data_IF_429400628599
#
_entry.id   IF_429400628599
#
_cell.length_a   1.000
_cell.length_b   1.000
_cell.length_c   1.000
_cell.angle_alpha   90.00
_cell.angle_beta   90.00
_cell.angle_gamma   90.00
#
_symmetry.space_group_name_H-M   'P 1'
#
loop_
_entity.id
_entity.type
_entity.pdbx_description
1 polymer ?
#
# COMPACT_ATOMS: atom_id res chain seq x y z
N UNK A 1 9.17 6.41 12.31
CA UNK A 1 8.83 5.29 11.52
C UNK A 1 8.99 5.23 10.38
N UNK A 2 8.67 5.88 9.80
CA UNK A 2 8.94 5.92 8.09
C UNK A 2 10.27 5.30 7.64
N UNK A 3 11.43 6.25 8.16
CA UNK A 3 12.44 5.20 7.47
C UNK A 3 12.50 3.80 7.85
N UNK A 4 12.40 3.66 9.66
CA UNK A 4 12.84 2.29 9.83
C UNK A 4 12.07 1.11 8.86
N UNK A 5 10.54 1.47 8.33
CA UNK A 5 9.63 0.61 7.87
C UNK A 5 10.33 0.43 6.15
N UNK A 6 10.80 1.70 5.62
CA UNK A 6 11.24 1.75 4.93
C UNK A 6 12.59 0.97 4.58
N UNK A 7 13.61 0.47 5.49
CA UNK A 7 14.55 0.64 6.00
C UNK A 7 14.51 -1.29 5.94
N UNK A 8 13.04 -1.83 6.70
CA UNK A 8 12.96 -3.07 6.87
C UNK A 8 12.51 -3.88 6.04
N UNK A 9 11.70 -2.53 5.17
CA UNK A 9 10.89 -3.23 3.91
C UNK A 9 12.05 -3.77 2.87
N UNK A 10 12.91 -3.12 2.86
CA UNK A 10 14.44 -3.44 1.73
C UNK A 10 15.28 -4.39 2.55
N UNK A 11 15.31 -4.37 3.82
CA UNK A 11 16.42 -6.16 4.34
C UNK A 11 15.37 -7.52 4.66
N UNK A 12 13.85 -7.05 4.68
CA UNK A 12 13.02 -8.00 4.20
C UNK A 12 13.24 -8.61 2.68
N UNK A 13 13.30 -7.91 1.38
CA UNK A 13 13.19 -7.88 -0.10
C UNK A 13 11.90 -7.98 -0.40
N UNK A 14 11.65 -7.43 0.16
CA UNK A 14 9.47 -7.51 0.32
C UNK A 14 9.63 -7.22 -1.53
N UNK A 15 10.15 -7.97 -2.54
CA UNK A 15 10.11 -7.83 -3.88
C UNK A 15 8.51 -7.30 -4.97
N UNK A 16 7.42 -7.97 -3.92
CA UNK A 16 6.47 -7.66 -4.56
C UNK A 16 5.42 -6.35 -3.88
N UNK A 17 6.42 -5.03 -3.23
CA UNK A 17 6.02 -4.30 -2.80
C UNK A 17 6.53 -3.45 -3.66
N UNK A 18 5.60 -2.69 -4.47
CA UNK A 18 5.74 -1.34 -5.60
C UNK A 18 5.07 -0.12 -4.90
N UNK A 19 6.03 1.01 -4.81
CA UNK A 19 5.58 2.05 -4.22
C UNK A 19 5.54 3.27 -4.90
N UNK A 20 4.15 4.09 -5.94
CA UNK A 20 4.44 5.42 -6.44
C UNK A 20 4.12 6.72 -5.71
N UNK A 21 5.43 7.30 -5.85
CA UNK A 21 5.62 8.35 -5.63
C UNK A 21 5.15 9.39 -6.24
N UNK A 22 4.37 10.38 -5.79
CA UNK A 22 4.12 11.64 -6.50
C UNK A 22 4.84 13.17 -6.02
N UNK A 23 5.69 12.83 -7.25
CA UNK A 23 7.10 13.65 -6.68
C UNK A 23 6.55 15.11 -7.98
N UNK A 24 5.49 15.83 -7.28
CA UNK A 24 4.95 16.82 -8.12
C UNK A 24 5.70 18.31 -7.73
N UNK A 25 6.71 18.46 -6.30
CA UNK A 25 7.60 19.51 -5.88
C UNK A 25 6.72 20.49 -5.24
N UNK A 26 5.30 20.50 -5.09
CA UNK A 26 4.84 21.46 -4.41
C UNK A 26 3.94 20.62 -2.93
N UNK A 27 4.37 21.83 -1.94
CA UNK A 27 3.44 21.16 -0.41
C UNK A 27 1.91 22.21 -0.39
N UNK A 28 1.74 22.33 0.73
CA UNK A 28 0.40 23.57 1.05
C UNK A 28 1.34 24.99 1.23
N UNK A 29 2.43 25.30 1.77
CA UNK A 29 3.29 26.42 1.48
C UNK A 29 3.87 26.41 0.63
N UNK A 30 4.40 25.87 -0.55
CA UNK A 30 4.51 26.69 -1.61
C UNK A 30 5.48 24.97 -2.36
N UNK A 31 6.68 25.47 -3.00
CA UNK A 31 7.93 24.45 -3.53
C UNK A 31 8.22 23.91 -2.21
N UNK A 32 8.40 22.89 -2.39
CA UNK A 32 9.20 21.52 -1.29
C UNK A 32 10.72 21.98 -1.73
N UNK A 33 11.34 22.40 -2.14
CA UNK A 33 12.38 23.52 -2.46
C UNK A 33 12.78 24.17 -1.54
N UNK A 34 11.97 25.08 -0.73
CA UNK A 34 12.13 25.78 0.92
C UNK A 34 12.24 24.64 2.16
N UNK A 35 12.29 23.39 2.16
CA UNK A 35 12.49 22.38 3.29
C UNK A 35 13.00 21.29 2.91
N UNK A 36 13.13 20.97 1.29
CA UNK A 36 13.94 19.64 1.64
C UNK A 36 14.88 19.59 0.01
N UNK A 37 16.12 18.93 0.60
CA UNK A 37 17.06 18.78 -0.57
C UNK A 37 17.55 17.53 -0.58
N UNK A 38 16.69 16.49 -0.02
CA UNK A 38 17.01 14.93 -0.20
C UNK A 38 17.21 14.83 -1.70
N UNK A 39 18.32 13.99 -1.81
CA UNK A 39 17.99 12.87 -2.97
C UNK A 39 17.59 11.52 -2.68
N UNK A 40 16.15 11.69 -2.91
CA UNK A 40 15.38 10.12 -2.78
C UNK A 40 15.81 8.82 -3.30
N UNK A 41 16.46 8.70 -4.75
CA UNK A 41 17.52 7.93 -5.26
C UNK A 41 18.56 7.33 -4.18
N UNK A 42 19.21 8.03 -3.24
CA UNK A 42 20.54 7.61 -2.55
C UNK A 42 19.57 7.14 -1.39
N UNK A 43 19.15 8.05 -1.12
CA UNK A 43 17.95 7.22 -0.03
C UNK A 43 17.06 6.03 -0.21
N UNK A 44 16.97 5.42 -0.85
CA UNK A 44 16.19 4.36 -0.75
C UNK A 44 17.16 3.11 -1.65
N UNK A 45 18.07 3.49 -2.50
CA UNK A 45 19.27 2.83 -2.69
C UNK A 45 19.72 2.52 -1.56
N UNK A 46 20.36 3.08 -0.25
CA UNK A 46 20.71 2.90 0.55
C UNK A 46 20.36 1.64 1.74
N UNK A 47 18.75 2.07 1.41
CA UNK A 47 17.33 0.92 2.16
C UNK A 47 17.52 -0.42 1.14
N UNK A 48 18.16 -0.48 0.42
CA UNK A 48 18.51 -2.07 -1.07
C UNK A 48 16.84 -2.27 -1.55
N UNK A 49 16.38 -1.04 -1.82
CA UNK A 49 15.76 -1.08 -2.59
C UNK A 49 15.77 -0.55 -3.69
N UNK A 50 15.09 -0.75 -5.22
CA UNK A 50 15.22 -0.40 -6.64
C UNK A 50 14.69 1.12 -6.67
N UNK A 51 15.36 1.67 -7.28
CA UNK A 51 14.76 3.30 -7.62
C UNK A 51 14.21 3.56 -9.06
N UNK A 52 13.08 3.44 -9.62
CA UNK A 52 12.98 4.08 -10.66
C UNK A 52 12.51 6.03 -10.73
N UNK A 53 12.59 6.54 -11.54
CA UNK A 53 12.25 8.00 -12.15
C UNK A 53 11.93 8.18 -13.36
N UNK A 54 10.45 8.52 -12.83
CA UNK A 54 9.57 8.58 -14.29
C UNK A 54 8.78 9.80 -14.64
N UNK A 55 8.58 10.40 -16.14
CA UNK A 55 7.45 11.42 -16.34
C UNK A 55 6.64 10.37 -16.10
N UNK A 56 5.50 11.16 -15.02
CA UNK A 56 4.26 10.33 -14.16
C UNK A 56 3.08 10.66 -15.41
N UNK A 57 3.47 11.81 -15.94
CA UNK A 57 2.39 12.03 -16.88
C UNK A 57 2.49 10.67 -18.87
N UNK A 58 3.57 10.48 -18.32
CA UNK A 58 3.98 9.97 -19.47
C UNK A 58 3.26 8.04 -19.69
N UNK A 59 2.30 7.69 -20.16
CA UNK A 59 1.66 5.95 -20.14
C UNK A 59 2.89 4.84 -20.29
N UNK A 60 3.72 5.67 -21.69
CA UNK A 60 4.52 4.24 -21.80
C UNK A 60 5.90 3.98 -20.62
N UNK A 61 6.30 4.91 -20.41
CA UNK A 61 6.99 5.33 -19.17
C UNK A 61 6.56 4.77 -18.00
N UNK A 62 5.34 4.75 -17.43
CA UNK A 62 4.85 4.26 -16.16
C UNK A 62 4.50 2.60 -16.68
N UNK A 63 4.00 2.35 -18.04
CA UNK A 63 4.10 0.71 -18.45
C UNK A 63 5.21 0.21 -17.96
N UNK A 64 6.50 0.86 -18.58
CA UNK A 64 7.84 0.42 -18.75
C UNK A 64 8.25 0.05 -17.12
N UNK A 65 7.68 1.50 -16.08
CA UNK A 65 8.13 1.23 -15.12
C UNK A 65 7.56 -0.09 -14.57
N UNK A 66 6.41 -0.33 -14.50
CA UNK A 66 5.70 -1.24 -13.72
C UNK A 66 5.79 -2.88 -14.22
N UNK A 67 6.33 -3.01 -15.62
CA UNK A 67 6.93 -4.39 -15.97
C UNK A 67 8.47 -4.43 -15.33
N UNK A 68 9.22 -3.13 -15.18
CA UNK A 68 10.54 -3.78 -14.16
C UNK A 68 10.26 -3.90 -12.79
N UNK A 69 9.50 -2.83 -12.27
CA UNK A 69 8.98 -3.37 -10.91
C UNK A 69 8.61 -4.80 -10.83
N UNK A 70 8.03 -5.39 -11.22
CA UNK A 70 7.49 -6.36 -11.14
C UNK A 70 8.27 -7.60 -11.11
N UNK A 71 9.13 -7.70 -11.75
CA UNK A 71 10.58 -8.39 -12.15
C UNK A 71 11.57 -8.26 -11.12
N UNK A 72 11.34 -7.09 -10.35
CA UNK A 72 12.55 -6.59 -9.41
C UNK A 72 12.52 -8.02 -8.22
N UNK A 73 14.01 -8.18 -7.53
CA UNK A 73 13.96 -8.82 -6.69
C UNK A 73 14.12 -8.27 -5.01
N UNK A 74 13.67 -6.83 -4.95
CA UNK A 74 13.80 -6.19 -4.18
C UNK A 74 12.44 -5.13 -3.99
N UNK A 75 11.98 -4.31 -3.21
CA UNK A 75 11.13 -3.44 -2.94
C UNK A 75 11.40 -2.54 -4.24
N UNK A 76 10.41 -1.92 -4.89
CA UNK A 76 10.71 -0.96 -5.47
C UNK A 76 9.90 0.41 -5.80
N UNK A 77 10.73 1.99 -5.19
CA UNK A 77 9.62 2.82 -5.55
C UNK A 77 9.89 3.43 -6.90
N UNK A 78 9.25 3.96 -7.16
CA UNK A 78 8.51 4.98 -8.63
C UNK A 78 8.29 5.88 -8.35
N UNK A 79 9.32 7.34 -8.26
CA UNK A 79 9.44 8.56 -8.43
C UNK A 79 8.35 9.01 -10.01
N UNK A 80 7.38 9.44 -9.34
CA UNK A 80 6.69 10.20 -10.65
C UNK A 80 6.94 11.60 -10.66
N UNK A 81 7.28 11.91 -11.66
CA UNK A 81 7.30 13.47 -11.58
C UNK A 81 5.98 13.71 -12.50
N UNK A 82 5.71 15.03 -11.67
CA UNK A 82 4.31 14.90 -11.88
C UNK A 82 3.32 16.47 -11.90
N UNK A 83 2.58 16.96 -11.94
CA UNK A 83 2.53 18.82 -12.05
C UNK A 83 0.73 18.50 -11.32
N UNK A 84 0.90 18.98 -10.16
CA UNK A 84 -0.12 19.22 -9.31
C UNK A 84 -1.35 19.74 -10.17
N UNK A 85 -2.56 19.67 -9.79
CA UNK A 85 -3.27 20.57 -10.60
C UNK A 85 -3.20 20.45 -12.26
N UNK A 86 -2.96 19.26 -12.81
CA UNK A 86 -2.39 18.59 -14.43
C UNK A 86 -3.71 19.01 -14.93
N UNK A 87 -3.59 20.13 -16.25
CA UNK A 87 -5.05 20.28 -17.30
C UNK A 87 -5.27 21.72 -16.52
N UNK A 88 -5.31 22.65 -15.38
CA UNK A 88 -6.15 23.64 -14.64
C UNK A 88 -4.59 24.79 -16.06
N UNK A 89 -5.44 25.38 -16.66
CA UNK A 89 -4.90 26.60 -16.86
C UNK A 89 -4.19 27.85 -16.11
N UNK A 90 -4.82 28.25 -14.64
CA UNK A 90 -4.69 29.53 -14.04
C UNK A 90 -3.86 28.39 -12.08
N UNK A 91 -3.66 27.39 -11.65
CA UNK A 91 -3.65 26.65 -11.07
C UNK A 91 -2.74 25.30 -11.02
N UNK A 92 -2.28 25.39 -12.31
CA UNK A 92 -1.39 23.89 -12.42
C UNK A 92 -0.08 24.17 -11.84
N UNK A 93 0.41 23.50 -11.27
CA UNK A 93 1.88 23.40 -10.32
C UNK A 93 1.85 24.69 -9.20
N UNK A 94 0.80 25.22 -8.70
CA UNK A 94 0.76 25.97 -7.86
C UNK A 94 0.05 25.44 -6.44
N UNK A 95 0.78 25.65 -5.29
CA UNK A 95 0.23 25.20 -3.90
C UNK A 95 -1.09 25.34 -3.88
N UNK A 96 -1.67 26.53 -4.13
CA UNK A 96 -3.31 26.99 -4.48
C UNK A 96 -3.73 25.38 -4.94
N UNK A 97 -3.62 25.21 -5.46
CA UNK A 97 -3.90 23.77 -5.94
C UNK A 97 -4.21 22.46 -5.17
N UNK A 98 -3.42 22.54 -3.93
CA UNK A 98 -2.84 21.64 -2.74
C UNK A 98 -4.45 21.72 -1.84
N UNK A 99 -4.74 20.58 -1.88
CA UNK A 99 -6.32 20.50 -0.24
C UNK A 99 -6.89 21.18 -0.62
N UNK A 100 -7.16 22.05 -2.14
CA UNK A 100 -8.25 22.68 -2.25
C UNK A 100 -8.98 22.93 -3.38
N UNK A 101 -10.49 22.78 -4.04
CA UNK A 101 -11.36 22.48 -4.75
C UNK A 101 -10.73 23.81 -5.93
N UNK A 102 -10.66 23.72 -6.86
CA UNK A 102 -10.50 24.70 -8.48
C UNK A 102 -11.56 25.26 -8.35
N UNK A 103 -12.22 25.31 -7.90
CA UNK A 103 -13.78 26.00 -8.33
C UNK A 103 -14.65 26.51 -9.89
N UNK A 104 -15.79 25.85 -9.68
CA UNK A 104 -16.59 25.88 -10.85
C UNK A 104 -16.02 26.85 -11.98
N UNK A 105 -15.38 27.89 -11.77
CA UNK A 105 -14.54 28.46 -13.40
C UNK A 105 -13.13 27.69 -13.95
N UNK A 106 -12.76 27.56 -12.73
CA UNK A 106 -11.77 26.87 -13.22
C UNK A 106 -11.69 25.26 -13.96
N UNK A 107 -12.67 24.75 -13.02
CA UNK A 107 -12.90 23.24 -13.34
C UNK A 107 -13.84 23.45 -15.00
N UNK A 108 -14.27 24.11 -15.23
CA UNK A 108 -15.17 24.49 -16.73
C UNK A 108 -13.70 24.68 -17.40
N UNK A 109 -12.73 25.72 -17.14
CA UNK A 109 -11.20 25.56 -18.18
C UNK A 109 -10.52 24.32 -18.51
N UNK A 110 -10.79 23.73 -17.06
CA UNK A 110 -9.80 22.10 -16.68
C UNK A 110 -10.62 20.90 -18.39
N UNK A 111 -12.11 20.91 -18.15
CA UNK A 111 -12.47 20.13 -19.04
C UNK A 111 -12.80 20.25 -20.20
N UNK A 112 -12.81 21.90 -20.72
CA UNK A 112 -12.40 22.45 -21.64
C UNK A 112 -11.02 21.99 -22.68
N UNK A 113 -9.62 22.03 -21.41
CA UNK A 113 -8.51 21.58 -21.87
C UNK A 113 -8.05 20.36 -22.10
N UNK A 114 -9.08 19.61 -21.14
CA UNK A 114 -8.95 17.91 -21.15
C UNK A 114 -9.92 17.36 -22.48
N UNK A 115 -10.75 17.93 -22.78
CA UNK A 115 -11.95 17.91 -23.69
C UNK A 115 -12.75 16.92 -23.55
N UNK A 116 -13.24 17.07 -21.85
CA UNK A 116 -14.14 16.22 -20.94
C UNK A 116 -15.65 16.90 -21.58
N UNK A 117 -16.41 16.39 -22.32
CA UNK A 117 -17.66 16.84 -22.45
C UNK A 117 -19.14 15.90 -21.64
N UNK A 118 -18.46 15.13 -20.89
CA UNK A 118 -19.58 14.96 -19.79
C UNK A 118 -19.98 15.49 -19.16
N UNK A 119 -21.39 15.29 -18.09
CA UNK A 119 -21.63 15.75 -17.01
C UNK A 119 -20.67 16.01 -15.86
N UNK A 120 -21.02 16.22 -14.83
CA UNK A 120 -20.38 15.90 -13.26
C UNK A 120 -20.89 14.02 -13.35
N UNK A 121 -20.17 13.65 -12.66
CA UNK A 121 -20.37 11.84 -12.59
C UNK A 121 -21.14 11.31 -13.39
N UNK A 122 -20.64 11.65 -14.55
CA UNK A 122 -21.07 11.17 -15.72
C UNK A 122 -19.96 10.40 -16.53
N UNK A 123 -19.57 8.86 -16.69
CA UNK A 123 -18.86 8.05 -17.19
C UNK A 123 -18.98 7.65 -18.41
N UNK A 124 -18.68 7.83 -19.86
CA UNK A 124 -18.97 7.26 -20.93
C UNK A 124 -19.40 6.05 -20.64
N UNK A 125 -19.90 5.15 -21.35
CA UNK A 125 -19.96 3.86 -21.18
C UNK A 125 -19.39 2.67 -22.07
N UNK A 126 -18.17 3.71 -23.01
CA UNK A 126 -17.23 2.76 -23.13
C UNK A 126 -16.03 2.41 -22.32
N UNK A 127 -15.72 3.70 -21.69
CA UNK A 127 -15.08 3.59 -20.21
C UNK A 127 -15.37 2.92 -19.31
N UNK A 128 -16.64 2.51 -19.32
CA UNK A 128 -17.20 1.78 -18.17
C UNK A 128 -16.57 0.02 -18.87
N UNK A 129 -17.12 -0.10 -19.32
CA UNK A 129 -16.87 -1.28 -20.01
C UNK A 129 -15.12 -2.03 -20.40
N UNK A 130 -14.57 -0.72 -20.13
CA UNK A 130 -12.83 -1.17 -20.53
C UNK A 130 -12.84 -1.33 -19.11
N UNK A 131 -13.11 -0.42 -18.07
CA UNK A 131 -13.16 -1.30 -16.64
C UNK A 131 -13.24 -2.55 -16.09
N UNK A 132 -14.86 -2.86 -16.98
CA UNK A 132 -14.98 -4.21 -16.43
C UNK A 132 -14.89 -5.25 -16.85
N UNK A 133 -13.82 -5.20 -18.04
CA UNK A 133 -13.57 -5.71 -18.49
C UNK A 133 -11.84 -6.40 -17.67
N UNK A 134 -11.40 -5.70 -17.22
CA UNK A 134 -10.49 -5.52 -16.11
C UNK A 134 -11.35 -6.51 -15.12
N UNK A 135 -12.18 -6.22 -14.74
CA UNK A 135 -12.48 -7.23 -13.68
C UNK A 135 -13.02 -8.55 -13.92
N UNK A 136 -13.24 -8.93 -14.98
CA UNK A 136 -13.45 -10.12 -15.91
C UNK A 136 -12.42 -10.97 -15.44
N UNK A 137 -11.60 -10.28 -16.12
CA UNK A 137 -9.70 -10.62 -16.20
C UNK A 137 -9.52 -11.17 -14.43
N UNK A 138 -10.29 -10.26 -13.84
CA UNK A 138 -9.92 -10.87 -12.46
C UNK A 138 -10.69 -11.89 -11.57
N UNK A 139 -11.85 -12.39 -12.48
CA UNK A 139 -12.97 -13.27 -11.79
C UNK A 139 -12.20 -14.56 -12.38
N UNK A 140 -11.31 -14.71 -13.94
CA UNK A 140 -10.92 -15.40 -14.45
C UNK A 140 -9.25 -16.75 -13.73
N UNK A 141 -9.03 -15.30 -12.93
CA UNK A 141 -7.86 -15.07 -12.29
C UNK A 141 -7.76 -16.15 -11.03
N UNK A 142 -8.84 -15.28 -10.15
CA UNK A 142 -9.17 -15.95 -9.02
C UNK A 142 -9.65 -17.10 -9.09
N UNK A 143 -10.35 -17.69 -10.22
CA UNK A 143 -10.88 -19.32 -10.11
C UNK A 143 -10.01 -20.06 -10.48
N UNK A 144 -8.48 -19.23 -11.34
CA UNK A 144 -7.74 -20.33 -11.68
C UNK A 144 -6.76 -20.79 -10.22
N UNK A 145 -6.68 -19.87 -9.73
CA UNK A 145 -5.89 -19.40 -8.33
C UNK A 145 -6.75 -20.49 -7.45
N UNK A 146 -7.46 -20.46 -7.27
CA UNK A 146 -8.55 -21.53 -6.63
C UNK A 146 -8.72 -23.05 -7.06
N UNK A 147 -8.41 -23.13 -8.00
CA UNK A 147 -8.02 -24.27 -8.78
C UNK A 147 -6.80 -25.10 -8.06
N UNK A 148 -5.47 -24.46 -8.57
CA UNK A 148 -4.43 -24.70 -7.86
C UNK A 148 -4.65 -24.79 -6.65
N UNK A 149 -4.85 -24.06 -5.38
CA UNK A 149 -5.41 -24.34 -4.27
C UNK A 149 -5.94 -25.33 -3.93
N UNK A 150 -7.04 -26.03 -4.77
CA UNK A 150 -7.87 -26.87 -4.40
C UNK A 150 -7.13 -28.35 -4.77
N UNK A 151 -5.99 -28.68 -5.86
CA UNK A 151 -5.38 -29.63 -6.58
C UNK A 151 -3.77 -29.68 -5.41
N UNK A 152 -3.81 -28.82 -4.66
CA UNK A 152 -2.48 -28.83 -3.48
C UNK A 152 -2.82 -29.53 -2.89
N UNK A 153 -1.75 -29.71 -1.19
CA UNK A 153 -1.79 -30.40 -0.09
C UNK A 153 -2.87 -29.71 0.57
N UNK A 154 -3.79 -30.51 1.29
CA UNK A 154 -4.88 -30.45 1.64
C UNK A 154 -4.71 -29.81 3.20
N UNK A 155 -3.46 -29.78 3.60
CA UNK A 155 -3.41 -29.31 4.75
C UNK A 155 -3.11 -27.88 4.58
N UNK A 156 -2.07 -27.42 3.43
CA UNK A 156 -2.16 -25.88 3.07
C UNK A 156 -3.10 -25.56 2.93
N UNK A 157 -3.76 -26.31 2.36
CA UNK A 157 -5.11 -25.51 2.07
C UNK A 157 -6.14 -25.15 3.24
N UNK A 158 -6.09 -26.08 4.20
CA UNK A 158 -6.78 -25.63 5.57
C UNK A 158 -5.61 -24.42 6.19
N UNK A 159 -4.49 -24.46 6.30
CA UNK A 159 -3.92 -23.67 6.27
C UNK A 159 -4.38 -22.26 6.03
N UNK A 160 -4.32 -22.13 4.83
CA UNK A 160 -4.73 -20.82 4.22
C UNK A 160 -5.99 -20.83 4.19
N UNK A 161 -7.26 -21.50 4.62
CA UNK A 161 -8.11 -21.36 4.98
C UNK A 161 -8.59 -20.49 6.44
N UNK A 162 -7.76 -21.26 7.18
CA UNK A 162 -8.09 -20.68 8.60
C UNK A 162 -7.34 -19.56 8.98
N UNK A 163 -6.55 -18.78 7.92
CA UNK A 163 -5.72 -17.38 8.06
C UNK A 163 -7.08 -16.81 7.34
N UNK A 164 -8.13 -17.14 6.32
CA UNK A 164 -8.87 -15.71 6.31
C UNK A 164 -10.61 -16.16 6.72
N UNK A 165 -10.41 -17.28 7.88
CA UNK A 165 -11.65 -17.19 8.38
C UNK A 165 -11.87 -16.67 9.93
N UNK A 166 -12.08 -15.99 10.27
CA UNK A 166 -12.82 -14.86 11.23
C UNK A 166 -13.30 -15.93 12.32
N UNK A 167 -13.89 -17.49 12.27
CA UNK A 167 -14.51 -18.36 13.07
C UNK A 167 -14.30 -18.89 13.91
N UNK A 168 -12.16 -18.96 13.23
CA UNK A 168 -11.39 -20.15 14.55
C UNK A 168 -10.60 -19.46 15.36
N UNK A 169 -11.23 -19.04 16.30
CA UNK A 169 -10.45 -18.32 17.77
C UNK A 169 -11.28 -19.30 18.92
N UNK A 170 -11.45 -20.11 18.76
CA UNK A 170 -11.67 -20.94 20.00
C UNK A 170 -10.28 -21.39 20.89
N UNK A 171 -9.81 -21.82 20.27
CA UNK A 171 -8.65 -21.80 20.95
C UNK A 171 -8.11 -20.77 21.68
N UNK A 172 -8.25 -19.35 21.18
CA UNK A 172 -8.22 -18.43 21.72
C UNK A 172 -8.70 -18.26 22.63
N UNK A 173 -9.93 -18.38 23.32
CA UNK A 173 -10.37 -18.03 24.33
C UNK A 173 -9.91 -18.96 25.09
N UNK A 174 -9.72 -20.18 25.57
CA UNK A 174 -8.95 -21.12 26.11
C UNK A 174 -7.79 -20.56 26.53
N UNK A 175 -6.80 -20.29 25.54
CA UNK A 175 -5.31 -20.13 26.22
C UNK A 175 -5.45 -18.55 27.00
N UNK A 176 -6.66 -17.54 26.65
CA UNK A 176 -6.38 -16.12 27.65
C UNK A 176 -6.83 -17.09 28.97
N UNK A 177 -7.98 -17.83 28.84
CA UNK A 177 -8.74 -17.97 30.43
C UNK A 177 -7.34 -18.75 31.26
N UNK A 178 -6.97 -19.76 30.27
CA UNK A 178 -5.45 -20.47 30.65
C UNK A 178 -4.64 -19.54 31.77
N UNK A 179 -4.31 -18.43 30.85
CA UNK A 179 -3.34 -17.65 31.52
C UNK A 179 -3.64 -16.49 32.31
N UNK A 180 -5.63 -16.40 32.50
CA UNK A 180 -5.34 -15.43 33.64
C UNK A 180 -5.55 -16.34 34.62
N UNK A 181 -6.05 -17.07 34.90
CA UNK A 181 -5.88 -17.93 35.58
C UNK A 181 -4.38 -18.57 36.53
N UNK A 182 -3.63 -18.69 35.84
CA UNK A 182 -2.19 -18.48 35.31
C UNK A 182 -1.56 -17.72 36.50
N UNK A 183 -1.82 -16.53 36.07
CA UNK A 183 -1.76 -15.46 36.67
C UNK A 183 -2.01 -14.96 37.64
N UNK A 184 -4.01 -15.38 38.28
CA UNK A 184 -4.49 -15.05 39.13
C UNK A 184 -3.66 -16.21 40.67
N UNK A 185 -3.21 -17.69 39.73
CA UNK A 185 -2.79 -18.10 41.06
C UNK A 185 -1.27 -17.95 41.47
N UNK A 186 -0.16 -17.27 40.25
CA UNK A 186 0.64 -17.13 40.48
C UNK A 186 1.34 -15.67 41.10
N UNK A 187 0.53 -14.44 40.91
CA UNK A 187 0.59 -13.35 41.39
C UNK A 187 1.79 -12.86 41.01
N UNK A 188 2.35 -13.07 39.09
CA UNK A 188 3.64 -12.50 39.44
C UNK A 188 4.31 -11.30 39.47
N UNK A 189 5.17 -10.79 39.87
CA UNK A 189 5.18 -9.34 39.76
C UNK A 189 5.99 -8.87 38.65
N UNK A 190 5.14 -8.08 37.41
CA UNK A 190 6.06 -8.57 35.98
C UNK A 190 5.30 -6.64 36.07
N UNK A 191 6.23 -5.85 35.47
CA UNK A 191 6.49 -5.02 34.23
C UNK A 191 5.09 -5.14 33.25
N UNK A 192 4.39 -4.37 32.59
CA UNK A 192 3.72 -4.47 31.65
C UNK A 192 4.11 -4.83 30.61
N UNK A 193 5.21 -4.57 29.94
CA UNK A 193 6.17 -4.61 28.60
C UNK A 193 6.06 -6.50 29.03
N UNK A 194 6.92 -7.19 30.01
CA UNK A 194 6.26 -8.39 30.38
C UNK A 194 5.14 -9.07 29.85
N UNK A 195 4.38 -8.40 30.66
CA UNK A 195 2.94 -9.06 30.51
C UNK A 195 2.56 -9.21 29.06
N UNK A 196 2.85 -8.11 28.16
CA UNK A 196 2.84 -7.98 26.79
C UNK A 196 3.81 -8.88 25.90
N UNK A 197 4.73 -9.19 26.25
CA UNK A 197 5.66 -10.23 25.44
C UNK A 197 4.71 -11.73 25.99
N UNK A 198 4.82 -11.88 26.94
CA UNK A 198 4.54 -13.15 27.41
C UNK A 198 2.87 -13.50 26.91
N UNK A 199 1.48 -12.49 26.65
CA UNK A 199 0.83 -12.56 25.90
C UNK A 199 0.75 -12.78 24.42
N UNK A 200 2.04 -12.07 23.43
CA UNK A 200 2.49 -12.70 21.87
C UNK A 200 2.22 -13.69 21.81
N UNK A 201 3.34 -13.68 23.07
CA UNK A 201 4.31 -15.32 22.64
C UNK A 201 2.83 -16.70 22.77
N UNK A 202 1.81 -16.35 23.73
CA UNK A 202 1.37 -17.06 23.97
C UNK A 202 0.16 -17.26 22.50
N UNK A 203 -0.09 -16.06 22.05
CA UNK A 203 -1.37 -15.96 20.99
C UNK A 203 -0.55 -16.49 20.06
N UNK A 204 0.72 -16.16 19.91
CA UNK A 204 1.77 -16.57 18.60
C UNK A 204 2.41 -18.06 18.45
N UNK A 205 1.52 -18.81 19.66
CA UNK A 205 1.74 -20.31 19.36
C UNK A 205 0.70 -20.90 18.24
N UNK A 206 -0.48 -20.36 18.34
CA UNK A 206 -2.08 -20.54 17.61
C UNK A 206 -2.62 -19.92 16.63
N UNK A 207 -1.87 -18.35 16.63
CA UNK A 207 -2.27 -16.96 15.26
C UNK A 207 -0.84 -17.31 14.91
N UNK A 208 -0.67 -18.32 13.70
CA UNK A 208 0.67 -18.14 12.93
C UNK A 208 0.20 -16.73 12.03
N UNK A 209 -0.87 -16.58 11.87
CA UNK A 209 -1.49 -15.12 11.00
C UNK A 209 -0.92 -13.72 11.31
N UNK A 210 -0.50 -13.97 13.18
CA UNK A 210 -0.28 -12.86 13.53
C UNK A 210 1.49 -12.31 13.12
N UNK A 211 1.50 -11.50 12.54
CA UNK A 211 2.57 -10.65 12.29
C UNK A 211 3.15 -9.32 13.30
N UNK A 212 3.74 -8.98 13.51
CA UNK A 212 4.18 -7.46 14.06
C UNK A 212 5.38 -7.61 14.11
N UNK A 213 5.87 -6.24 15.02
CA UNK A 213 7.18 -5.81 14.76
C UNK A 213 6.84 -4.30 15.84
N UNK A 214 8.52 -4.22 16.37
CA UNK A 214 8.40 -2.52 16.68
C UNK A 214 9.13 -2.25 16.81
N UNK A 215 9.19 -1.00 16.48
CA UNK A 215 10.29 0.34 16.24
C UNK A 215 10.94 0.52 17.62
N UNK A 216 12.19 0.03 17.71
CA UNK A 216 12.54 0.48 19.37
C UNK A 216 12.52 1.82 19.78
#
# INVERSE_FOLDING_TARGET
>A
ISHETMSLAGHLKLKNLVVFFDNNKISIDGSTSLSVSDNYKKRFESYNWEFLEINGHNEKQISKAISKASKSKKPTIISCKTIIGFGSPNKSGKASSHGSPLGEEEITLVRKRLKWNNKPFEIPQEILDEWRKIGEKGELLEKKWQEVINKKNPRLKNELEKTYNKNELGDLENLIEKQKTKYFDTKPDLATRQCSMFTIESISSILPQLVGGSAD
#
